data_IF_791950594763
#
_entry.id   IF_791950594763
#
_cell.length_a   1.000
_cell.length_b   1.000
_cell.length_c   1.000
_cell.angle_alpha   90.00
_cell.angle_beta   90.00
_cell.angle_gamma   90.00
#
_symmetry.space_group_name_H-M   'P 1'
#
loop_
_entity.id
_entity.type
_entity.pdbx_description
1 polymer ?
#
# COMPACT_ATOMS: atom_id res chain seq x y z
N UNK A 1 17.70 59.71 20.97
CA UNK A 1 16.92 59.15 20.51
C UNK A 1 16.93 57.97 19.94
N UNK A 2 17.71 57.37 19.85
CA UNK A 2 18.14 55.73 18.84
C UNK A 2 18.05 54.58 19.17
N UNK A 3 18.06 53.84 20.33
CA UNK A 3 18.34 52.86 20.67
C UNK A 3 16.81 51.88 21.17
N UNK A 4 16.33 50.91 20.25
CA UNK A 4 15.32 49.79 20.46
C UNK A 4 14.64 49.57 19.23
N UNK A 5 15.35 49.65 18.50
CA UNK A 5 14.89 48.17 16.93
C UNK A 5 15.76 47.24 16.79
N UNK A 6 16.66 47.06 17.83
CA UNK A 6 17.68 45.54 17.54
C UNK A 6 17.47 44.20 18.19
N UNK A 7 16.48 44.10 18.72
CA UNK A 7 16.03 42.86 19.43
C UNK A 7 14.71 41.95 19.28
N UNK A 8 14.30 42.35 17.67
CA UNK A 8 12.98 41.39 17.49
C UNK A 8 12.89 40.51 16.38
N UNK A 9 14.87 40.15 15.95
CA UNK A 9 14.79 39.35 14.79
C UNK A 9 15.39 38.45 15.06
N UNK A 10 15.90 38.09 16.26
CA UNK A 10 16.90 37.38 16.60
C UNK A 10 16.15 35.78 17.52
N UNK A 11 14.76 36.12 17.88
CA UNK A 11 13.75 35.14 18.70
C UNK A 11 13.03 33.95 17.93
N UNK A 12 12.88 34.76 16.33
CA UNK A 12 11.91 34.66 15.72
C UNK A 12 12.89 33.34 14.85
N UNK A 13 14.14 33.38 14.38
CA UNK A 13 14.61 32.55 13.66
C UNK A 13 15.04 31.19 14.48
N UNK A 14 15.56 31.77 15.89
CA UNK A 14 15.65 30.70 17.23
C UNK A 14 14.03 29.03 17.00
N UNK A 15 12.89 29.71 16.73
CA UNK A 15 12.07 29.02 17.08
C UNK A 15 11.76 27.88 15.55
N UNK A 16 12.27 28.77 14.92
CA UNK A 16 12.36 28.20 13.22
C UNK A 16 12.97 27.02 13.42
N UNK A 17 14.68 27.03 14.20
CA UNK A 17 15.68 26.04 13.77
C UNK A 17 15.45 24.38 14.38
N UNK A 18 14.38 24.44 15.40
CA UNK A 18 13.89 23.57 16.23
C UNK A 18 13.49 22.15 15.79
N UNK A 19 12.55 22.38 14.73
CA UNK A 19 11.23 21.70 14.02
C UNK A 19 12.18 20.71 12.74
N UNK A 20 13.63 21.42 12.80
CA UNK A 20 14.35 20.90 11.09
C UNK A 20 15.15 19.80 11.50
N UNK A 21 14.98 19.10 13.15
CA UNK A 21 16.00 17.70 13.26
C UNK A 21 15.28 16.76 13.14
N UNK A 22 14.19 16.16 12.55
CA UNK A 22 13.79 14.64 13.02
C UNK A 22 12.83 14.23 11.40
N UNK A 23 13.28 13.03 10.62
CA UNK A 23 12.57 12.12 10.49
C UNK A 23 11.19 11.93 11.42
N UNK A 24 9.90 12.42 11.83
CA UNK A 24 9.39 11.96 12.77
C UNK A 24 8.98 10.44 13.05
N UNK A 25 9.76 9.64 14.22
CA UNK A 25 9.05 8.52 14.22
C UNK A 25 8.14 7.91 13.64
N UNK A 26 6.81 8.27 13.62
CA UNK A 26 5.47 8.01 12.94
C UNK A 26 5.73 7.95 11.23
N UNK A 27 6.54 8.99 10.89
CA UNK A 27 6.78 9.08 9.60
C UNK A 27 7.47 8.13 9.07
N UNK A 28 8.46 7.83 9.76
CA UNK A 28 9.68 6.53 9.51
C UNK A 28 8.94 5.27 9.05
N UNK A 29 8.25 5.09 10.38
CA UNK A 29 7.51 4.07 10.15
C UNK A 29 6.49 3.50 9.30
N UNK A 30 5.41 4.41 9.30
CA UNK A 30 4.75 4.54 7.73
C UNK A 30 5.30 4.20 6.95
N UNK A 31 6.78 5.03 6.30
CA UNK A 31 6.99 4.63 4.71
C UNK A 31 7.96 3.08 5.21
N UNK A 32 8.22 2.57 6.08
CA UNK A 32 8.50 1.38 6.37
C UNK A 32 7.74 0.50 6.08
N UNK A 33 6.46 0.75 6.69
CA UNK A 33 5.11 0.17 6.10
C UNK A 33 5.03 -0.02 5.17
N UNK A 34 4.59 0.81 4.14
CA UNK A 34 4.30 1.38 3.02
C UNK A 34 5.31 0.27 1.96
N UNK A 35 6.89 0.11 2.11
CA UNK A 35 7.55 0.05 1.59
C UNK A 35 7.87 -1.75 1.71
N UNK A 36 7.47 -2.01 2.75
CA UNK A 36 7.03 -3.58 3.33
C UNK A 36 5.58 -4.20 2.45
N UNK A 37 4.60 -3.62 2.57
CA UNK A 37 3.63 -3.58 1.37
C UNK A 37 3.80 -3.74 0.37
N UNK A 38 4.59 -2.74 -0.95
CA UNK A 38 5.07 -2.71 -1.57
C UNK A 38 5.99 -4.16 -2.21
N UNK A 39 6.86 -4.48 -0.86
CA UNK A 39 7.70 -5.58 -1.21
C UNK A 39 7.07 -7.12 -1.13
N UNK A 40 5.57 -6.70 -0.26
CA UNK A 40 5.19 -8.06 -0.11
C UNK A 40 4.03 -8.50 -1.44
N UNK A 41 3.47 -7.14 -2.27
CA UNK A 41 2.66 -6.91 -3.69
C UNK A 41 4.28 -7.42 -4.42
N UNK A 42 5.03 -7.44 -4.62
CA UNK A 42 5.82 -7.88 -5.45
C UNK A 42 6.52 -9.63 -5.08
N UNK A 43 6.62 -9.48 -4.07
CA UNK A 43 6.62 -11.09 -3.71
C UNK A 43 5.72 -11.90 -4.38
N UNK A 44 4.32 -11.15 -4.31
CA UNK A 44 3.27 -12.04 -4.46
C UNK A 44 3.32 -12.48 -5.80
N UNK A 45 3.39 -11.58 -6.96
CA UNK A 45 3.69 -11.24 -8.45
C UNK A 45 4.74 -12.70 -8.48
N UNK A 46 6.24 -12.32 -8.02
CA UNK A 46 7.46 -13.65 -8.25
C UNK A 46 7.26 -14.84 -7.66
N UNK A 47 6.39 -15.34 -6.17
CA UNK A 47 5.53 -16.38 -6.20
C UNK A 47 4.54 -16.85 -7.35
N UNK A 48 3.68 -16.33 -7.97
CA UNK A 48 2.77 -17.48 -8.67
C UNK A 48 3.58 -16.92 -10.13
N UNK A 49 4.23 -16.18 -10.64
CA UNK A 49 5.32 -16.62 -11.63
C UNK A 49 6.21 -17.43 -11.59
N UNK A 50 6.65 -17.78 -10.47
CA UNK A 50 7.37 -19.18 -10.22
C UNK A 50 6.34 -20.46 -10.14
N UNK A 51 5.71 -20.22 -9.73
CA UNK A 51 4.46 -21.35 -8.98
C UNK A 51 3.63 -21.74 -9.94
N UNK A 52 3.28 -21.22 -11.00
CA UNK A 52 2.74 -21.17 -12.49
C UNK A 52 2.81 -22.67 -13.14
N UNK A 53 3.79 -22.68 -13.35
CA UNK A 53 4.18 -23.81 -14.25
C UNK A 53 3.88 -25.26 -13.70
N UNK A 54 4.21 -25.39 -11.99
CA UNK A 54 4.25 -26.66 -11.28
C UNK A 54 2.33 -26.60 -10.85
N UNK A 55 1.53 -25.69 -10.81
CA UNK A 55 0.18 -25.90 -10.75
C UNK A 55 0.05 -25.65 -11.70
N UNK A 56 0.17 -25.44 -13.17
CA UNK A 56 -0.28 -26.10 -14.16
C UNK A 56 -0.02 -27.02 -14.78
N UNK A 57 1.00 -27.99 -14.50
CA UNK A 57 0.89 -29.41 -14.70
C UNK A 57 0.88 -30.26 -13.38
N UNK A 58 0.46 -29.63 -12.34
CA UNK A 58 -0.40 -30.99 -11.27
C UNK A 58 -1.74 -31.02 -11.17
N UNK A 59 -2.36 -29.75 -11.97
CA UNK A 59 -3.66 -29.75 -12.41
C UNK A 59 -4.28 -30.25 -13.86
N UNK A 60 -3.15 -30.09 -14.50
CA UNK A 60 -3.45 -29.89 -16.11
C UNK A 60 -4.15 -28.95 -16.20
N UNK A 61 -3.68 -27.58 -16.03
CA UNK A 61 -3.99 -26.50 -16.38
C UNK A 61 -3.98 -26.03 -18.16
N UNK A 62 -5.26 -26.12 -19.12
CA UNK A 62 -5.04 -25.45 -20.01
C UNK A 62 -4.47 -23.91 -20.64
N UNK A 63 -4.30 -23.13 -21.09
CA UNK A 63 -3.56 -21.65 -21.36
C UNK A 63 -4.58 -20.99 -20.83
N UNK A 64 -5.18 -20.76 -21.03
CA UNK A 64 -6.30 -20.35 -20.97
C UNK A 64 -6.99 -19.96 -19.29
N UNK A 65 -6.69 -21.27 -18.58
CA UNK A 65 -7.18 -21.23 -16.80
C UNK A 65 -6.01 -20.49 -16.34
N UNK A 66 -4.88 -21.15 -16.91
CA UNK A 66 -3.27 -19.67 -16.22
C UNK A 66 -3.41 -18.56 -16.74
N UNK A 67 -3.83 -18.19 -17.74
CA UNK A 67 -4.28 -16.71 -17.99
C UNK A 67 -5.13 -15.88 -16.98
N UNK A 68 -6.57 -16.55 -16.90
CA UNK A 68 -7.13 -16.43 -15.87
C UNK A 68 -6.86 -16.27 -14.57
N UNK A 69 -5.79 -17.13 -13.90
CA UNK A 69 -5.21 -17.77 -12.56
C UNK A 69 -4.56 -15.91 -12.23
N UNK A 70 -3.40 -15.61 -13.54
CA UNK A 70 -3.13 -14.52 -13.22
C UNK A 70 -3.52 -13.19 -13.65
N UNK A 71 -4.34 -12.91 -14.32
CA UNK A 71 -4.97 -11.99 -14.54
C UNK A 71 -6.39 -11.42 -13.83
N UNK A 72 -6.87 -12.67 -12.85
CA UNK A 72 -7.71 -12.49 -11.83
C UNK A 72 -7.74 -11.42 -11.18
N UNK A 73 -6.06 -11.30 -10.40
CA UNK A 73 -5.30 -10.53 -9.66
C UNK A 73 -5.24 -9.18 -10.14
N UNK A 74 -5.10 -8.88 -11.33
CA UNK A 74 -5.05 -7.81 -12.15
C UNK A 74 -6.61 -7.23 -12.07
N UNK A 75 -7.78 -7.98 -12.37
CA UNK A 75 -8.76 -7.47 -12.01
C UNK A 75 -9.39 -7.35 -11.07
N UNK A 76 -9.12 -7.61 -9.99
CA UNK A 76 -9.72 -7.62 -8.31
C UNK A 76 -8.76 -5.86 -7.93
N UNK A 77 -7.52 -5.93 -8.50
CA UNK A 77 -6.65 -4.46 -8.04
C UNK A 77 -7.78 -3.36 -8.63
N UNK A 78 -7.83 -3.62 -9.71
CA UNK A 78 -9.06 -2.43 -10.93
C UNK A 78 -10.21 -2.24 -10.28
N UNK A 79 -11.08 -2.84 -9.50
CA UNK A 79 -12.46 -2.82 -8.94
C UNK A 79 -11.80 -2.51 -7.35
N UNK A 80 -10.72 -2.87 -6.61
CA UNK A 80 -10.49 -2.54 -5.46
C UNK A 80 -9.90 -0.88 -5.22
N UNK A 81 -9.33 -0.66 -6.38
CA UNK A 81 -8.23 0.85 -6.76
C UNK A 81 -10.12 2.42 -6.86
N UNK A 82 -10.55 1.31 -7.45
CA UNK A 82 -11.86 2.29 -8.04
C UNK A 82 -13.12 2.11 -6.34
N UNK A 83 -12.89 1.03 -5.71
CA UNK A 83 -13.78 0.83 -4.66
C UNK A 83 -13.22 1.67 -3.19
N UNK A 84 -11.80 1.88 -3.15
CA UNK A 84 -11.27 2.21 -2.15
C UNK A 84 -11.81 4.11 -2.50
N UNK A 85 -12.13 4.80 -3.42
CA UNK A 85 -12.28 6.49 -2.92
C UNK A 85 -13.69 6.32 -2.19
N UNK A 86 -14.64 6.12 -2.55
CA UNK A 86 -15.99 5.73 -1.37
C UNK A 86 -15.47 5.05 -0.07
N UNK A 87 -14.83 4.37 0.06
CA UNK A 87 -14.20 3.28 1.04
C UNK A 87 -13.53 4.22 2.28
N UNK A 88 -12.93 5.11 1.55
CA UNK A 88 -11.47 5.76 2.46
C UNK A 88 -12.10 7.07 2.58
N UNK A 89 -13.27 7.41 1.97
CA UNK A 89 -14.13 8.53 2.74
C UNK A 89 -14.99 8.31 3.70
N UNK A 90 -15.70 7.63 3.37
CA UNK A 90 -16.73 6.87 4.75
C UNK A 90 -16.20 6.06 5.88
N UNK A 91 -15.49 5.73 5.92
CA UNK A 91 -14.74 4.99 7.38
C UNK A 91 -13.06 5.71 7.47
N UNK A 92 -12.49 6.05 6.95
CA UNK A 92 -11.24 7.07 7.11
C UNK A 92 -10.81 6.17 6.50
N UNK A 93 -8.57 6.64 6.34
CA UNK A 93 -7.86 6.38 5.52
C UNK A 93 -7.18 4.86 6.59
N UNK A 94 -7.49 5.07 7.41
CA UNK A 94 -6.74 4.24 8.38
C UNK A 94 -7.38 2.89 8.89
N UNK A 95 -8.73 2.97 8.31
CA UNK A 95 -9.29 1.82 8.78
C UNK A 95 -9.92 1.11 7.40
N UNK A 96 -9.43 1.73 6.13
CA UNK A 96 -9.53 1.12 5.06
C UNK A 96 -8.31 0.03 4.46
N UNK A 97 -7.29 0.70 5.34
CA UNK A 97 -5.61 -0.28 5.30
C UNK A 97 -6.03 -0.99 5.94
N UNK A 98 -6.59 -1.21 6.95
CA UNK A 98 -6.45 -2.49 8.09
C UNK A 98 -7.37 -3.22 7.99
N UNK A 99 -8.51 -2.72 7.26
CA UNK A 99 -9.51 -3.88 6.24
C UNK A 99 -8.65 -4.38 4.76
N UNK A 100 -7.87 -3.27 4.13
CA UNK A 100 -7.10 -4.25 3.21
C UNK A 100 -6.08 -5.18 3.48
N UNK A 101 -5.61 -4.80 4.64
CA UNK A 101 -4.68 -5.63 5.41
C UNK A 101 -4.84 -7.45 5.66
N UNK A 102 -6.28 -6.97 6.27
CA UNK A 102 -7.32 -8.52 6.89
C UNK A 102 -7.56 -9.52 5.79
N UNK A 103 -7.97 -8.39 4.56
CA UNK A 103 -8.59 -9.46 2.75
C UNK A 103 -7.07 -9.54 2.47
N UNK A 104 -5.93 -9.21 2.24
CA UNK A 104 -5.05 -9.58 1.81
C UNK A 104 -4.59 -10.89 2.85
N UNK A 105 -4.20 -11.26 3.56
CA UNK A 105 -3.88 -11.69 4.84
C UNK A 105 -5.11 -13.13 4.52
N UNK A 106 -6.72 -13.01 5.03
CA UNK A 106 -7.41 -13.96 4.36
C UNK A 106 -6.94 -14.58 2.63
N UNK A 107 -6.87 -13.84 1.98
CA UNK A 107 -6.48 -14.15 0.35
C UNK A 107 -5.56 -14.93 0.09
N UNK A 108 -4.42 -14.94 0.94
CA UNK A 108 -3.02 -15.09 1.00
C UNK A 108 -3.24 -16.62 1.46
N UNK A 109 -4.00 -16.44 2.75
CA UNK A 109 -4.39 -17.90 3.58
C UNK A 109 -4.91 -18.75 2.67
N UNK A 110 -5.62 -18.29 2.01
CA UNK A 110 -6.89 -18.91 0.84
C UNK A 110 -6.37 -19.55 -0.38
N UNK A 111 -5.27 -18.55 -0.96
CA UNK A 111 -4.62 -19.53 -1.86
C UNK A 111 -3.83 -20.52 -1.63
N UNK A 112 -2.97 -20.41 -0.43
CA UNK A 112 -2.18 -21.56 0.21
C UNK A 112 -2.79 -22.84 0.02
N UNK A 113 -4.29 -22.56 1.23
CA UNK A 113 -5.30 -23.77 0.87
C UNK A 113 -5.93 -24.09 -0.71
N UNK A 114 -5.78 -23.74 -1.28
CA UNK A 114 -6.70 -24.05 -2.47
C UNK A 114 -6.27 -25.42 -3.28
N UNK A 115 -7.22 -26.08 -3.22
CA UNK A 115 -7.31 -27.21 -3.71
C UNK A 115 -7.56 -27.51 -5.39
N UNK A 116 -8.24 -26.34 -5.81
CA UNK A 116 -8.74 -26.31 -7.31
C UNK A 116 -8.15 -25.11 -7.75
N UNK A 117 -8.26 -24.86 -9.23
CA UNK A 117 -8.32 -23.58 -9.57
C UNK A 117 -8.75 -22.57 -9.97
N UNK A 118 -10.09 -23.25 -9.99
CA UNK A 118 -11.00 -22.04 -9.19
C UNK A 118 -11.36 -21.16 -8.08
N UNK A 119 -11.19 -22.33 -7.14
CA UNK A 119 -10.80 -21.47 -5.71
C UNK A 119 -9.66 -20.78 -5.45
N UNK A 120 -8.46 -20.57 -6.41
CA UNK A 120 -7.27 -19.80 -6.22
C UNK A 120 -7.64 -18.80 -6.64
N UNK A 121 -8.72 -18.95 -8.11
CA UNK A 121 -8.79 -17.67 -8.61
C UNK A 121 -9.48 -16.63 -7.89
N UNK A 122 -10.45 -17.58 -7.62
CA UNK A 122 -11.44 -16.58 -6.56
C UNK A 122 -10.90 -16.09 -5.20
N UNK A 123 -9.76 -16.33 -4.94
CA UNK A 123 -8.75 -15.95 -3.81
C UNK A 123 -7.50 -14.91 -4.34
N UNK A 124 -7.71 -14.71 -5.18
CA UNK A 124 -6.46 -14.02 -6.15
C UNK A 124 -7.26 -13.11 -6.48
N UNK A 125 -8.41 -12.95 -6.92
CA UNK A 125 -9.36 -11.75 -7.14
C UNK A 125 -9.86 -11.22 -5.62
N UNK A 126 -9.66 -11.40 -4.62
CA UNK A 126 -9.69 -10.91 -3.06
C UNK A 126 -8.40 -10.16 -3.18
N UNK A 127 -7.14 -11.24 -3.15
CA UNK A 127 -5.83 -10.75 -2.92
C UNK A 127 -5.93 -9.29 -3.40
N UNK A 128 -6.10 -9.08 -4.92
CA UNK A 128 -6.49 -8.17 -5.98
C UNK A 128 -7.31 -6.94 -5.05
N UNK A 129 -8.29 -7.16 -4.54
CA UNK A 129 -9.04 -6.22 -3.91
C UNK A 129 -8.89 -5.35 -3.18
N UNK A 130 -7.65 -6.26 -2.24
CA UNK A 130 -7.12 -5.83 -0.97
C UNK A 130 -5.69 -5.06 -1.85
N UNK A 131 -5.03 -5.30 -2.33
CA UNK A 131 -3.89 -4.77 -3.02
C UNK A 131 -5.15 -3.34 -4.02
N UNK A 132 -5.68 -3.25 -4.45
CA UNK A 132 -6.03 -1.86 -5.01
C UNK A 132 -6.48 -1.13 -4.15
N UNK A 133 -7.42 -1.44 -2.84
CA UNK A 133 -7.31 -0.72 -1.80
C UNK A 133 -6.28 -0.26 -1.34
N UNK A 134 -5.22 -0.79 -1.00
CA UNK A 134 -4.07 -0.43 -0.28
C UNK A 134 -3.03 0.28 -1.14
N UNK A 135 -2.89 0.70 -2.07
CA UNK A 135 -2.06 1.59 -3.37
C UNK A 135 -3.03 2.51 -3.63
N UNK A 136 -4.21 2.92 -3.81
CA UNK A 136 -4.68 4.15 -3.73
C UNK A 136 -4.58 4.96 -2.21
N UNK A 137 -5.10 3.76 -1.13
CA UNK A 137 -5.62 4.83 0.64
C UNK A 137 -3.63 5.00 0.83
N UNK A 138 -2.92 4.16 0.99
CA UNK A 138 -1.75 4.45 1.51
C UNK A 138 -0.46 5.57 0.78
N UNK A 139 -0.81 6.00 -0.26
CA UNK A 139 0.02 7.50 -1.01
C UNK A 139 -0.94 8.52 -0.41
N UNK A 140 -2.36 8.32 -0.44
CA UNK A 140 -2.76 9.25 0.05
C UNK A 140 -2.84 9.47 1.81
N UNK A 141 -2.68 8.42 2.30
CA UNK A 141 -2.37 8.45 4.23
C UNK A 141 -1.17 9.04 4.10
N UNK A 142 -0.02 8.75 3.86
CA UNK A 142 1.52 9.30 3.66
C UNK A 142 1.57 10.64 3.43
N UNK A 143 0.66 11.30 2.26
CA UNK A 143 0.84 12.69 1.74
C UNK A 143 -0.10 13.39 2.82
N UNK A 144 -0.81 12.89 3.87
CA UNK A 144 -1.53 13.70 5.21
C UNK A 144 -0.60 13.57 5.87
N UNK A 145 0.11 12.85 6.36
CA UNK A 145 0.90 12.98 7.63
C UNK A 145 2.21 13.40 6.84
N UNK A 146 3.09 13.58 5.84
CA UNK A 146 3.82 13.90 5.99
C UNK A 146 3.77 15.25 5.55
N UNK A 147 5.31 15.81 6.83
CA UNK A 147 5.96 17.33 6.31
C UNK A 147 5.30 17.89 5.21
N UNK A 148 5.09 19.40 4.66
CA UNK A 148 5.40 19.78 3.59
C UNK A 148 6.45 19.19 2.79
N UNK A 149 7.34 19.72 3.37
CA UNK A 149 9.21 19.43 2.76
C UNK A 149 9.39 18.07 1.64
N UNK A 150 8.82 17.24 2.93
CA UNK A 150 9.11 15.71 2.46
C UNK A 150 7.95 14.70 1.35
N UNK A 151 6.99 15.68 1.23
CA UNK A 151 5.37 15.02 0.89
C UNK A 151 5.98 14.52 -0.71
N UNK A 152 6.86 16.04 -2.04
CA UNK A 152 7.12 15.21 -2.62
C UNK A 152 8.25 13.65 -3.09
N UNK A 153 9.15 13.88 -2.32
CA UNK A 153 10.24 12.58 -1.96
C UNK A 153 9.89 11.47 -1.39
N UNK A 154 8.95 11.39 -1.07
CA UNK A 154 8.00 10.09 -0.25
C UNK A 154 6.74 9.89 -1.38
N UNK A 155 6.14 10.38 -1.90
CA UNK A 155 5.23 9.81 -2.79
C UNK A 155 6.40 9.49 -3.75
N UNK A 156 7.38 9.81 -4.30
CA UNK A 156 8.41 9.12 -5.28
C UNK A 156 8.89 8.23 -5.32
N UNK A 157 9.06 7.03 -3.92
CA UNK A 157 9.43 6.01 -3.39
C UNK A 157 8.62 4.65 -3.94
#
# INVERSE_FOLDING_TARGET
MATVITDRSTDGASSLDKDEGGLNRHVFIACMIAALAGLLFGLDIGVISGALPFIAKEFGLATHTQEWVVSSMMFGAAVGAVGSGPLSRKFGRKYSLIVASILFAVGSLGCALAANPEILIIFRVLLGLAVGVASFTAPLYLSEIAPQRLRGSLISM
#
